data_IF_212378075498
#
_entry.id   IF_212378075498
#
_cell.length_a   1.000
_cell.length_b   1.000
_cell.length_c   1.000
_cell.angle_alpha   90.00
_cell.angle_beta   90.00
_cell.angle_gamma   90.00
#
_symmetry.space_group_name_H-M   'P 1'
#
loop_
_entity.id
_entity.type
_entity.pdbx_description
1 polymer ?
#
# COMPACT_ATOMS: atom_id res chain seq x y z
N UNK A 1 1.92 44.01 12.61
CA UNK A 1 1.10 43.19 12.64
C UNK A 1 0.50 41.86 11.16
N UNK A 2 1.58 41.00 10.92
CA UNK A 2 1.44 40.26 10.18
C UNK A 2 0.09 39.17 10.75
N UNK A 3 -0.53 39.52 9.48
CA UNK A 3 -1.53 38.26 9.50
C UNK A 3 -1.23 36.70 9.31
N UNK A 4 -1.28 36.19 10.59
CA UNK A 4 -1.11 34.71 10.69
C UNK A 4 -2.38 34.18 9.59
N UNK A 5 -1.48 33.39 8.71
CA UNK A 5 -2.50 32.76 7.46
C UNK A 5 -3.49 31.97 7.90
N UNK A 6 -4.82 31.82 7.96
CA UNK A 6 -5.45 30.86 8.35
C UNK A 6 -5.10 29.44 8.73
N UNK A 7 -4.31 28.91 8.21
CA UNK A 7 -3.41 27.63 8.67
C UNK A 7 -2.69 27.13 9.58
N UNK A 8 -1.49 28.87 10.20
CA UNK A 8 -1.55 28.87 11.07
C UNK A 8 -2.06 28.71 12.21
N UNK A 9 -3.25 28.82 12.91
CA UNK A 9 -4.34 29.14 13.65
C UNK A 9 -4.61 27.58 13.58
N UNK A 10 -4.53 27.03 12.66
CA UNK A 10 -5.16 25.85 12.45
C UNK A 10 -4.56 24.81 13.29
N UNK A 11 -2.95 25.08 12.63
CA UNK A 11 -1.86 24.63 13.16
C UNK A 11 -1.70 24.24 14.78
N UNK A 12 -2.11 25.37 15.16
CA UNK A 12 -1.53 25.45 16.78
C UNK A 12 -3.20 25.13 17.14
N UNK A 13 -4.17 25.01 17.00
CA UNK A 13 -5.37 24.04 17.60
C UNK A 13 -5.20 22.79 17.19
N UNK A 14 -4.83 22.16 16.17
CA UNK A 14 -4.54 20.74 16.61
C UNK A 14 -3.08 20.41 17.49
N UNK A 15 -1.95 21.19 17.08
CA UNK A 15 -0.88 20.87 18.34
C UNK A 15 -0.75 21.36 19.70
N UNK A 16 -2.34 22.42 19.95
CA UNK A 16 -2.61 21.89 21.58
C UNK A 16 -3.29 20.81 22.16
N UNK A 17 -3.80 19.85 21.29
CA UNK A 17 -3.47 18.74 21.97
C UNK A 17 -2.95 17.36 21.44
N UNK A 18 -2.25 17.09 21.45
CA UNK A 18 -1.47 15.98 21.19
C UNK A 18 -1.85 14.73 21.56
N UNK A 19 -2.48 14.74 22.22
CA UNK A 19 -3.29 12.85 22.66
C UNK A 19 -4.53 13.20 22.21
N UNK A 20 -5.51 13.67 21.54
CA UNK A 20 -6.60 13.93 20.89
C UNK A 20 -6.23 13.27 19.54
N UNK A 21 -5.22 14.47 18.82
CA UNK A 21 -4.48 14.22 17.94
C UNK A 21 -4.57 12.52 17.44
N UNK A 22 -3.79 11.93 18.26
CA UNK A 22 -3.30 11.08 18.10
C UNK A 22 -4.21 9.87 18.84
N UNK A 23 -5.12 9.66 19.19
CA UNK A 23 -6.07 9.07 19.27
C UNK A 23 -7.15 9.22 18.22
N UNK A 24 -7.29 10.44 17.10
CA UNK A 24 -8.07 10.28 15.92
C UNK A 24 -7.70 9.62 15.39
N UNK A 25 -6.27 9.57 14.90
CA UNK A 25 -5.42 8.53 14.13
C UNK A 25 -5.40 7.40 14.41
N UNK A 26 -5.33 6.94 15.24
CA UNK A 26 -5.57 5.28 15.60
C UNK A 26 -6.93 5.01 15.04
N UNK A 27 -7.56 5.79 15.48
CA UNK A 27 -9.03 5.63 15.76
C UNK A 27 -9.39 5.83 13.67
N UNK A 28 -8.98 6.26 13.25
CA UNK A 28 -9.00 6.40 11.53
C UNK A 28 -8.40 5.23 10.95
N UNK A 29 -7.02 4.75 11.41
CA UNK A 29 -6.69 3.70 11.10
C UNK A 29 -6.96 2.60 11.48
N UNK A 30 -7.26 2.26 12.77
CA UNK A 30 -8.31 1.12 12.82
C UNK A 30 -9.70 1.18 12.21
N UNK A 31 -10.36 1.79 12.18
CA UNK A 31 -11.72 1.64 11.21
C UNK A 31 -11.23 1.48 9.63
N UNK A 32 -10.15 1.97 9.19
CA UNK A 32 -9.59 1.50 7.48
C UNK A 32 -8.27 -0.15 7.76
N UNK A 33 -8.15 -0.06 8.24
CA UNK A 33 -6.79 -0.93 8.48
C UNK A 33 -7.21 -2.00 9.27
N UNK A 34 -7.65 -3.04 9.35
CA UNK A 34 -8.62 -4.13 9.90
C UNK A 34 -7.22 -4.53 9.92
N UNK A 35 -6.10 -5.56 11.00
CA UNK A 35 -5.72 -6.30 10.82
C UNK A 35 -5.94 -8.21 10.14
N UNK A 36 -4.83 -8.26 9.30
CA UNK A 36 -5.10 -9.37 8.68
C UNK A 36 -5.98 -10.74 9.50
N UNK A 37 -7.11 -11.24 9.64
CA UNK A 37 -8.05 -12.41 10.54
C UNK A 37 -7.02 -13.23 10.84
N UNK A 38 -6.49 -13.91 11.78
CA UNK A 38 -5.99 -15.48 12.23
C UNK A 38 -6.28 -16.20 11.11
N UNK A 39 -5.79 -17.18 10.34
CA UNK A 39 -6.30 -18.24 9.30
C UNK A 39 -6.76 -19.27 9.97
N UNK A 40 -8.21 -19.35 10.42
CA UNK A 40 -8.98 -19.93 11.08
C UNK A 40 -8.10 -21.69 10.87
N UNK A 41 -8.28 -22.54 11.73
CA UNK A 41 -8.02 -23.91 11.79
C UNK A 41 -8.46 -24.54 11.11
N UNK A 42 -8.12 -25.10 9.26
CA UNK A 42 -9.07 -25.48 8.78
C UNK A 42 -9.32 -27.38 9.50
N UNK A 43 -10.24 -28.03 9.44
CA UNK A 43 -10.70 -28.98 10.37
C UNK A 43 -9.51 -29.54 9.48
N UNK A 44 -8.93 -30.39 9.93
CA UNK A 44 -8.18 -31.70 9.51
C UNK A 44 -9.41 -33.00 9.23
N UNK A 45 -9.27 -32.95 8.35
CA UNK A 45 -10.33 -34.31 7.31
C UNK A 45 -9.80 -35.18 7.88
N UNK A 46 -10.02 -36.65 8.75
CA UNK A 46 -9.71 -37.72 8.28
C UNK A 46 -9.35 -38.47 7.55
N UNK A 47 -7.79 -38.71 7.47
CA UNK A 47 -7.26 -39.29 6.11
C UNK A 47 -8.41 -40.03 5.73
N UNK A 48 -8.44 -40.25 4.52
CA UNK A 48 -9.21 -41.17 3.60
C UNK A 48 -8.35 -42.33 3.43
N UNK A 49 -8.58 -43.64 3.45
CA UNK A 49 -8.10 -45.19 3.27
C UNK A 49 -7.00 -44.47 2.26
N UNK A 50 -5.78 -44.57 1.92
CA UNK A 50 -4.85 -44.60 0.96
C UNK A 50 -5.19 -45.83 0.21
N UNK A 51 -5.03 -45.76 -1.51
CA UNK A 51 -5.42 -47.10 -2.41
C UNK A 51 -3.79 -47.16 -2.35
N UNK A 52 -3.94 -48.57 -1.93
CA UNK A 52 -1.92 -49.45 -2.23
C UNK A 52 -1.82 -49.27 -3.85
N UNK A 53 -0.27 -48.91 -3.79
CA UNK A 53 0.32 -48.85 -5.31
C UNK A 53 0.01 -49.38 -6.21
N UNK A 54 -0.50 -47.86 -7.54
CA UNK A 54 -0.49 -47.68 -8.49
C UNK A 54 0.92 -46.69 -9.30
N UNK A 55 1.93 -47.26 -9.18
CA UNK A 55 3.00 -46.64 -9.69
C UNK A 55 3.12 -45.72 -10.79
N UNK A 56 2.77 -44.35 -11.17
CA UNK A 56 3.08 -43.27 -12.13
C UNK A 56 4.49 -42.59 -11.34
N UNK A 57 5.51 -42.50 -12.23
CA UNK A 57 6.19 -41.62 -11.06
C UNK A 57 5.60 -39.97 -11.82
N UNK A 58 5.31 -39.38 -11.01
CA UNK A 58 5.30 -37.90 -10.57
C UNK A 58 6.20 -36.87 -11.61
N UNK A 59 5.90 -36.26 -12.79
CA UNK A 59 6.76 -35.43 -13.42
C UNK A 59 7.03 -34.15 -12.46
N UNK A 60 8.27 -34.56 -11.71
CA UNK A 60 8.62 -33.10 -10.61
C UNK A 60 9.41 -32.25 -11.82
N UNK A 61 8.77 -31.22 -12.96
CA UNK A 61 8.74 -30.40 -13.34
C UNK A 61 8.23 -29.20 -13.77
N UNK A 62 8.08 -28.85 -13.06
CA UNK A 62 8.39 -27.02 -13.86
C UNK A 62 8.54 -26.35 -12.14
N UNK A 63 10.20 -25.89 -12.28
CA UNK A 63 10.28 -25.41 -11.12
C UNK A 63 10.37 -23.93 -12.36
N UNK A 64 9.49 -23.10 -11.80
CA UNK A 64 9.64 -21.62 -12.68
C UNK A 64 8.34 -21.42 -12.51
N UNK A 65 8.14 -20.39 -10.88
CA UNK A 65 7.23 -19.47 -10.93
C UNK A 65 7.38 -18.00 -11.51
N UNK A 66 7.42 -17.51 -12.33
CA UNK A 66 7.66 -16.73 -13.12
C UNK A 66 7.11 -15.41 -11.26
N UNK A 67 7.98 -14.99 -10.81
CA UNK A 67 8.25 -14.27 -9.83
C UNK A 67 7.43 -12.83 -10.79
N UNK A 68 6.01 -12.43 -11.05
CA UNK A 68 5.70 -11.43 -11.19
C UNK A 68 6.49 -9.98 -10.41
N UNK A 69 7.57 -10.31 -10.50
CA UNK A 69 7.94 -8.49 -10.01
C UNK A 69 7.15 -7.38 -10.54
N UNK A 70 6.70 -6.22 -9.59
CA UNK A 70 5.71 -5.51 -10.03
C UNK A 70 7.03 -4.64 -10.74
N UNK A 71 6.72 -4.62 -12.40
CA UNK A 71 7.79 -3.66 -13.07
C UNK A 71 7.86 -2.43 -12.99
N UNK A 72 9.20 -2.42 -12.22
CA UNK A 72 9.17 -0.64 -12.12
C UNK A 72 8.69 0.08 -13.01
N UNK A 73 7.44 1.01 -12.77
CA UNK A 73 7.25 1.61 -13.97
C UNK A 73 8.47 3.53 -14.04
N UNK A 74 8.62 3.00 -15.30
CA UNK A 74 9.28 4.19 -15.78
C UNK A 74 8.83 5.31 -15.65
N UNK A 75 9.02 6.63 -14.73
CA UNK A 75 8.60 8.15 -14.10
C UNK A 75 8.36 8.72 -15.76
N UNK A 76 7.14 9.40 -15.60
CA UNK A 76 6.94 9.97 -17.08
C UNK A 76 8.37 11.05 -17.42
N UNK A 77 8.44 11.43 -18.71
CA UNK A 77 9.58 12.15 -18.96
C UNK A 77 8.95 13.52 -18.26
N UNK A 78 10.68 14.38 -17.70
CA UNK A 78 10.11 15.28 -17.08
C UNK A 78 10.00 16.67 -18.23
N UNK A 79 8.41 17.54 -17.81
CA UNK A 79 8.27 18.21 -19.03
C UNK A 79 9.55 19.12 -19.47
N UNK A 80 9.62 19.38 -20.42
CA UNK A 80 10.37 20.46 -20.76
C UNK A 80 9.84 21.67 -20.69
N UNK A 81 10.02 22.42 -19.59
CA UNK A 81 10.17 23.82 -19.56
C UNK A 81 10.69 24.61 -21.23
N UNK A 82 9.88 24.57 -21.34
CA UNK A 82 10.24 25.71 -22.93
C UNK A 82 10.49 27.00 -22.11
N UNK A 83 11.37 27.60 -21.68
CA UNK A 83 11.66 29.33 -21.86
C UNK A 83 11.71 29.53 -22.73
N UNK A 84 10.60 29.61 -23.51
CA UNK A 84 10.92 30.91 -24.76
C UNK A 84 9.82 32.38 -24.12
N UNK A 85 11.06 32.94 -23.82
CA UNK A 85 11.04 34.36 -23.07
C UNK A 85 11.13 35.16 -24.39
N UNK A 86 10.09 35.69 -24.95
CA UNK A 86 9.80 37.05 -25.98
C UNK A 86 8.61 37.46 -26.41
N UNK A 87 7.99 38.16 -25.19
CA UNK A 87 8.19 39.68 -24.81
C UNK A 87 8.38 40.49 -26.40
N UNK A 88 7.00 41.12 -26.82
CA UNK A 88 6.80 41.81 -27.59
C UNK A 88 7.67 42.41 -28.85
N UNK A 89 7.04 42.64 -30.28
CA UNK A 89 6.95 43.79 -30.78
C UNK A 89 5.37 44.08 -31.39
N UNK A 90 5.20 44.92 -30.64
CA UNK A 90 4.99 46.58 -31.50
C UNK A 90 3.55 46.53 -32.69
#
# INVERSE_FOLDING_TARGET
MTVRSANDGFAELVLADPAWVRAEFDAIVAANFEPPLRPSPVPRTPDAPHPAAGRDPAPWRVLTLPVRCPRRERSPPEPRFVTGGERGKR
#
